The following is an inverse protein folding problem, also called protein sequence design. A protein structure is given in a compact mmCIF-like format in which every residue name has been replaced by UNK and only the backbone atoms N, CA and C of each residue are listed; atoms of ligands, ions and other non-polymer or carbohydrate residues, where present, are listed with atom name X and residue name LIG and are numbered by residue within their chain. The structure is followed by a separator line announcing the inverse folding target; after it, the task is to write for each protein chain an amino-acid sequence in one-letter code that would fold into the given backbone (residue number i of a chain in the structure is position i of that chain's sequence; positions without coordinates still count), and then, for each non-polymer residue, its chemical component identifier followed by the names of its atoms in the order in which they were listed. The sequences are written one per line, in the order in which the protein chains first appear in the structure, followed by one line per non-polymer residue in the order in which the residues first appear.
data_IF_025338585334
#
_entry.id   IF_025338585334
#
_cell.length_a   1.000
_cell.length_b   1.000
_cell.length_c   1.000
_cell.angle_alpha   90.00
_cell.angle_beta   90.00
_cell.angle_gamma   90.00
#
_symmetry.space_group_name_H-M   'P 1'
#
loop_
_entity.id
_entity.type
_entity.pdbx_description
1 polymer ?
#
# COMPACT_ATOMS: atom_id res chain seq x y z
N UNK A 1 -26.46 7.15 12.49
CA UNK A 1 -26.23 5.55 12.89
C UNK A 1 -26.00 6.72 14.56
N UNK A 2 -25.03 7.81 14.36
CA UNK A 2 -24.38 7.75 15.30
C UNK A 2 -25.46 9.09 16.24
N UNK A 3 -26.18 9.39 15.39
CA UNK A 3 -27.36 10.48 16.42
C UNK A 3 -26.54 12.12 16.09
N UNK A 4 -25.58 12.18 15.47
CA UNK A 4 -24.61 13.33 15.79
C UNK A 4 -26.01 14.42 14.36
N UNK A 5 -25.58 15.42 14.98
CA UNK A 5 -25.62 16.66 13.48
C UNK A 5 -24.30 17.03 12.76
N UNK A 6 -24.69 18.05 11.62
CA UNK A 6 -23.73 18.61 10.68
C UNK A 6 -23.07 19.53 12.22
N UNK A 7 -24.04 20.08 12.66
CA UNK A 7 -23.43 21.20 13.76
C UNK A 7 -22.67 20.95 14.31
N UNK A 8 -22.30 19.67 15.16
CA UNK A 8 -21.58 19.08 15.85
C UNK A 8 -20.22 18.32 15.04
N UNK A 9 -20.31 18.50 14.09
CA UNK A 9 -19.30 18.09 12.90
C UNK A 9 -17.67 19.43 12.54
N UNK A 10 -16.35 19.43 13.03
CA UNK A 10 -15.89 20.77 12.68
C UNK A 10 -16.26 20.99 11.11
N UNK A 11 -16.36 22.52 10.57
CA UNK A 11 -16.20 22.58 9.57
C UNK A 11 -15.13 21.84 8.22
N UNK A 12 -15.23 21.12 7.37
CA UNK A 12 -14.79 20.84 6.34
C UNK A 12 -14.23 21.14 4.85
N UNK A 13 -13.08 20.70 4.97
CA UNK A 13 -12.87 21.65 3.54
C UNK A 13 -11.97 20.10 3.02
N UNK A 14 -11.77 21.05 1.47
CA UNK A 14 -10.97 20.20 0.41
C UNK A 14 -9.74 20.44 0.97
N UNK A 15 -8.98 19.20 1.06
CA UNK A 15 -7.30 19.03 1.21
C UNK A 15 -6.55 19.74 0.57
N UNK A 16 -6.99 20.81 -0.38
CA UNK A 16 -6.15 21.84 -1.01
C UNK A 16 -6.47 23.15 -0.71
N UNK A 17 -7.80 22.97 -0.10
CA UNK A 17 -8.25 24.26 0.60
C UNK A 17 -7.22 25.43 1.59
N UNK A 18 -7.54 26.64 1.32
CA UNK A 18 -6.67 27.67 2.09
C UNK A 18 -7.64 27.88 3.61
N UNK A 19 -7.20 26.99 4.60
CA UNK A 19 -7.83 27.21 5.82
C UNK A 19 -7.38 28.41 6.96
N UNK A 20 -6.37 28.97 6.10
CA UNK A 20 -5.93 30.67 7.34
C UNK A 20 -4.69 31.00 6.61
N UNK A 21 -4.23 31.42 7.60
CA UNK A 21 -2.86 31.90 7.66
C UNK A 21 -2.05 31.65 9.29
N UNK A 22 -0.79 31.87 8.64
CA UNK A 22 0.30 31.90 10.20
C UNK A 22 -0.33 32.87 11.19
N UNK A 23 -0.12 32.41 12.71
CA UNK A 23 -0.51 33.76 13.64
C UNK A 23 0.91 34.55 13.06
N UNK A 24 0.85 36.07 13.58
CA UNK A 24 1.79 36.98 13.13
C UNK A 24 3.37 36.66 13.81
N UNK A 25 2.78 36.61 15.16
CA UNK A 25 3.95 36.13 16.22
C UNK A 25 4.74 34.35 15.89
N UNK A 26 4.09 33.50 15.08
CA UNK A 26 4.82 32.31 14.69
C UNK A 26 5.56 32.80 13.60
N UNK A 27 4.95 33.34 12.83
CA UNK A 27 5.51 33.92 11.24
C UNK A 27 6.87 34.47 11.32
N UNK A 28 7.03 35.90 12.61
CA UNK A 28 7.99 36.16 12.83
C UNK A 28 8.90 35.43 13.54
N UNK A 29 8.96 34.45 14.32
CA UNK A 29 9.64 33.58 15.35
C UNK A 29 10.29 32.45 14.30
N UNK A 30 9.51 32.89 13.35
CA UNK A 30 10.16 30.91 12.31
C UNK A 30 10.60 31.79 11.20
N UNK A 31 10.88 33.00 10.68
CA UNK A 31 11.20 33.78 9.66
C UNK A 31 10.55 33.61 8.99
N UNK A 32 9.04 33.71 8.79
CA UNK A 32 8.22 33.25 7.55
C UNK A 32 7.38 34.68 7.41
N UNK A 33 7.41 34.96 6.16
CA UNK A 33 5.87 36.01 5.62
C UNK A 33 4.48 35.93 6.73
N UNK A 34 4.07 36.98 6.69
CA UNK A 34 3.28 36.98 7.45
C UNK A 34 1.73 36.46 6.39
N UNK A 35 1.83 36.29 4.90
CA UNK A 35 0.79 35.60 3.91
C UNK A 35 1.43 34.38 3.78
N UNK A 36 1.81 33.38 4.95
CA UNK A 36 2.43 32.29 4.60
C UNK A 36 0.62 31.63 4.91
N UNK A 37 -0.05 31.09 3.86
CA UNK A 37 -1.12 30.12 4.14
C UNK A 37 -1.18 28.94 4.90
N UNK A 38 -2.21 28.04 5.57
CA UNK A 38 -2.26 27.21 5.83
C UNK A 38 -3.27 26.13 5.07
N UNK A 39 -2.82 25.51 4.03
CA UNK A 39 -3.93 24.53 3.72
C UNK A 39 -4.14 23.80 4.82
N UNK A 40 -5.62 22.65 3.91
CA UNK A 40 -6.03 21.90 5.29
C UNK A 40 -5.40 20.47 5.24
N UNK A 41 -4.69 19.94 4.07
CA UNK A 41 -3.88 18.65 3.68
C UNK A 41 -4.68 17.82 3.75
N UNK A 42 -3.95 16.15 4.11
CA UNK A 42 -4.81 15.39 4.06
C UNK A 42 -4.27 14.14 5.05
N UNK A 43 -5.10 12.92 5.15
CA UNK A 43 -4.58 11.78 5.69
C UNK A 43 -2.99 11.40 5.60
N UNK A 44 -2.13 10.04 5.99
CA UNK A 44 -1.13 9.84 5.54
C UNK A 44 -1.15 9.20 3.60
N UNK A 45 -2.22 8.23 4.08
CA UNK A 45 -2.59 7.22 3.21
C UNK A 45 -2.44 8.33 1.47
N UNK A 46 -3.82 9.34 1.88
CA UNK A 46 -4.45 10.24 0.79
C UNK A 46 -2.99 10.94 0.47
N UNK A 47 -2.49 11.46 0.91
CA UNK A 47 -1.32 12.71 1.29
C UNK A 47 -0.29 11.61 0.46
N UNK A 48 0.04 10.40 0.62
CA UNK A 48 1.09 9.17 -0.41
C UNK A 48 0.47 9.21 -1.51
N UNK A 49 -0.76 8.81 -1.73
CA UNK A 49 -1.59 8.62 -3.00
C UNK A 49 -1.30 10.02 -3.83
N UNK A 50 -1.07 11.13 -3.48
CA UNK A 50 -1.11 12.48 -4.00
C UNK A 50 0.57 12.62 -4.41
N UNK A 51 1.48 12.29 -3.90
CA UNK A 51 2.46 12.30 -3.72
C UNK A 51 3.10 11.31 -4.68
N UNK A 52 2.26 10.39 -4.62
CA UNK A 52 2.94 9.36 -5.82
C UNK A 52 2.56 9.20 -7.18
N UNK A 53 1.78 10.53 -7.40
CA UNK A 53 0.71 10.67 -8.73
C UNK A 53 -0.67 9.42 -8.92
N UNK A 54 -0.81 9.04 -7.32
CA UNK A 54 -1.94 8.24 -7.75
C UNK A 54 -2.90 8.91 -7.60
N UNK A 55 -3.76 9.68 -8.49
CA UNK A 55 -4.43 10.49 -8.53
C UNK A 55 -5.33 10.89 -9.92
N UNK A 56 -7.06 10.58 -9.93
CA UNK A 56 -7.58 10.40 -10.99
C UNK A 56 -7.85 8.96 -10.51
N UNK A 57 -9.00 8.99 -11.92
CA UNK A 57 -9.72 7.44 -11.83
C UNK A 57 -8.70 6.38 -11.88
N UNK A 58 -9.21 5.28 -11.64
CA UNK A 58 -8.23 3.77 -11.62
C UNK A 58 -6.82 3.68 -11.54
N UNK A 59 -6.23 4.63 -10.66
CA UNK A 59 -5.04 4.50 -10.35
C UNK A 59 -4.59 3.35 -8.53
N UNK A 60 -3.69 3.14 -8.92
CA UNK A 60 -3.15 2.05 -7.97
C UNK A 60 -1.73 2.30 -7.24
N UNK A 61 -1.77 2.37 -6.19
CA UNK A 61 -0.36 2.59 -5.11
C UNK A 61 -0.58 1.11 -4.30
N UNK A 62 0.88 0.84 -3.93
CA UNK A 62 1.07 -0.31 -2.64
C UNK A 62 1.73 0.45 -1.88
N UNK A 63 1.76 0.90 -0.70
CA UNK A 63 2.68 1.47 0.36
C UNK A 63 3.23 -0.22 0.84
N UNK A 64 4.66 -0.42 1.05
CA UNK A 64 4.82 -1.88 1.33
C UNK A 64 5.77 -1.35 2.55
N UNK A 65 5.40 -1.16 3.73
CA UNK A 65 6.08 -0.14 4.70
C UNK A 65 5.70 -1.40 6.01
N UNK A 66 5.75 -0.60 7.27
CA UNK A 66 5.41 -2.13 8.66
C UNK A 66 4.33 -2.46 8.39
N UNK A 67 3.04 -1.79 7.94
CA UNK A 67 2.12 -2.08 7.43
C UNK A 67 2.29 -2.22 6.02
N UNK A 68 0.72 -3.23 5.18
CA UNK A 68 0.64 -3.23 3.73
C UNK A 68 -0.86 -2.55 3.25
N UNK A 69 -0.26 -1.65 2.35
CA UNK A 69 -1.76 -0.98 1.89
C UNK A 69 -1.75 -1.45 0.36
N UNK A 70 -3.05 -1.29 -0.28
CA UNK A 70 -3.46 -0.95 -1.31
C UNK A 70 -4.58 -0.18 -1.78
N UNK A 71 -3.84 1.09 -2.46
CA UNK A 71 -4.79 1.99 -2.54
C UNK A 71 -4.94 2.10 -4.17
N UNK A 72 -6.95 2.26 -3.91
CA UNK A 72 -7.53 2.17 -5.62
C UNK A 72 -8.27 3.70 -5.73
N UNK A 73 -7.47 4.72 -6.25
CA UNK A 73 -8.59 5.43 -6.55
C UNK A 73 -9.74 5.84 -7.65
N UNK A 74 -10.98 6.35 -7.10
CA UNK A 74 -12.11 6.33 -8.20
C UNK A 74 -12.81 7.63 -7.97
N UNK A 75 -13.20 7.76 -9.21
CA UNK A 75 -13.96 8.99 -9.23
C UNK A 75 -15.53 8.68 -8.67
N UNK A 76 -16.06 7.73 -9.09
CA UNK A 76 -17.35 7.19 -8.14
C UNK A 76 -16.76 6.56 -6.83
N UNK A 77 -17.72 7.01 -5.74
CA UNK A 77 -18.58 6.83 -4.28
C UNK A 77 -18.53 5.18 -4.30
N UNK A 78 -17.62 4.00 -4.04
CA UNK A 78 -17.93 2.55 -3.99
C UNK A 78 -17.50 1.95 -2.47
N UNK A 79 -18.35 0.97 -1.82
CA UNK A 79 -18.41 0.57 -0.90
C UNK A 79 -18.30 -1.28 -1.58
N UNK A 80 -17.62 -1.93 -0.27
CA UNK A 80 -17.45 -3.35 -0.11
C UNK A 80 -18.18 -3.57 0.50
N UNK A 81 -19.41 -4.61 0.11
CA UNK A 81 -20.27 -4.84 0.99
C UNK A 81 -19.94 -5.52 2.32
N UNK A 82 -18.82 -6.35 2.08
CA UNK A 82 -18.35 -7.42 3.36
C UNK A 82 -16.90 -6.34 4.14
N UNK A 83 -16.89 -4.75 4.07
CA UNK A 83 -16.57 -4.42 4.65
C UNK A 83 -14.70 -5.26 4.44
N UNK A 84 -14.42 -5.75 3.65
CA UNK A 84 -13.24 -6.06 3.15
C UNK A 84 -11.77 -4.83 3.01
N UNK A 85 -12.82 -3.72 2.36
CA UNK A 85 -11.60 -2.80 1.91
C UNK A 85 -12.37 -1.80 2.60
N UNK A 86 -11.86 -0.53 2.96
CA UNK A 86 -12.01 0.77 3.61
C UNK A 86 -12.31 1.70 2.34
N UNK A 87 -13.48 2.50 2.98
CA UNK A 87 -14.12 3.93 1.62
C UNK A 87 -13.86 4.77 2.21
N UNK A 88 -13.08 5.68 1.25
CA UNK A 88 -12.53 6.92 2.14
C UNK A 88 -13.00 8.12 0.87
N UNK A 89 -13.03 9.20 0.98
CA UNK A 89 -12.56 10.74 0.34
C UNK A 89 -11.35 10.49 0.38
N UNK A 90 -10.70 11.00 -1.43
CA UNK A 90 -9.33 10.94 -1.63
C UNK A 90 -9.15 12.78 -1.95
N UNK A 91 -7.86 13.07 -1.79
CA UNK A 91 -7.31 14.27 -1.41
C UNK A 91 -7.14 14.85 -2.96
N UNK A 92 -7.90 14.28 -4.01
CA UNK A 92 -7.75 14.88 -5.29
C UNK A 92 -9.55 15.47 -5.43
N UNK A 93 -10.49 15.32 -4.65
CA UNK A 93 -11.50 15.45 -4.38
C UNK A 93 -12.84 14.29 -4.83
N UNK A 94 -12.12 13.25 -5.07
CA UNK A 94 -12.76 11.83 -5.39
C UNK A 94 -12.65 11.08 -4.08
N UNK A 95 -12.55 9.80 -4.75
CA UNK A 95 -12.97 8.88 -3.49
C UNK A 95 -11.85 7.76 -4.12
N UNK A 96 -11.50 6.76 -2.67
CA UNK A 96 -10.83 5.73 -2.48
C UNK A 96 -11.15 4.44 -2.16
N UNK A 97 -10.69 3.35 -2.60
CA UNK A 97 -10.97 2.18 -1.54
C UNK A 97 -9.73 1.73 -1.24
N UNK A 98 -9.74 1.15 0.09
CA UNK A 98 -8.04 0.91 0.33
C UNK A 98 -7.76 -0.51 0.81
N UNK A 99 -7.22 -1.25 0.98
CA UNK A 99 -6.97 -2.93 1.27
C UNK A 99 -5.76 -2.43 2.47
N UNK A 100 -6.00 -2.57 3.38
CA UNK A 100 -5.00 -2.56 5.27
C UNK A 100 -4.16 -3.77 5.30
N UNK A 101 -3.30 -4.53 4.77
CA UNK A 101 -2.61 -5.65 5.47
C UNK A 101 -1.68 -5.00 6.97
N UNK A 102 -1.74 -5.79 8.20
CA UNK A 102 -1.62 -5.29 9.19
C UNK A 102 0.42 -5.90 9.81
N UNK A 103 0.79 -6.32 8.80
CA UNK A 103 2.23 -7.00 8.60
C UNK A 103 2.52 -7.32 7.38
N UNK A 104 3.57 -6.19 7.20
CA UNK A 104 3.83 -6.34 5.45
C UNK A 104 5.22 -6.60 5.48
N UNK A 105 6.02 -5.06 5.39
CA UNK A 105 7.70 -5.32 5.54
C UNK A 105 8.13 -5.86 7.05
N UNK A 106 7.37 -5.42 7.95
CA UNK A 106 7.59 -6.16 9.20
C UNK A 106 7.59 -7.72 8.94
N UNK A 107 7.05 -8.52 8.28
CA UNK A 107 7.00 -10.33 8.39
C UNK A 107 8.57 -10.05 7.82
N UNK A 108 9.15 -9.82 6.64
CA UNK A 108 10.19 -9.50 6.24
C UNK A 108 11.47 -9.45 7.49
N UNK A 109 10.99 -7.79 8.06
CA UNK A 109 12.00 -7.64 9.17
C UNK A 109 11.75 -8.65 10.72
N UNK A 110 10.81 -9.00 11.21
CA UNK A 110 10.53 -9.68 11.77
C UNK A 110 11.50 -11.33 11.46
N UNK A 111 11.23 -11.60 10.23
CA UNK A 111 11.88 -13.21 9.68
C UNK A 111 13.11 -12.65 10.11
N UNK A 112 13.77 -11.58 9.49
CA UNK A 112 15.46 -11.38 9.35
C UNK A 112 15.67 -11.46 10.66
N UNK A 113 15.86 -10.63 11.10
CA UNK A 113 16.00 -9.73 12.84
C UNK A 113 15.69 -10.64 13.78
N UNK A 114 14.79 -11.02 14.23
CA UNK A 114 14.16 -11.93 15.37
C UNK A 114 14.62 -12.84 14.91
N UNK A 115 14.44 -14.00 13.82
CA UNK A 115 14.74 -15.55 13.60
C UNK A 115 15.89 -15.79 13.13
N UNK A 116 16.48 -15.05 12.21
CA UNK A 116 17.30 -15.23 11.17
C UNK A 116 18.43 -14.56 12.30
N UNK A 117 18.27 -14.02 13.02
CA UNK A 117 19.47 -13.02 13.63
C UNK A 117 20.09 -12.19 12.95
N UNK A 118 19.86 -11.40 11.48
CA UNK A 118 20.69 -10.50 10.75
C UNK A 118 19.69 -9.71 10.24
N UNK A 119 20.91 -8.48 9.62
CA UNK A 119 19.86 -7.57 9.39
C UNK A 119 20.39 -7.20 7.65
N UNK A 120 20.86 -8.52 7.21
CA UNK A 120 21.61 -8.13 5.43
C UNK A 120 20.45 -9.16 5.22
N UNK A 121 19.23 -8.09 4.53
CA UNK A 121 17.89 -8.15 3.57
C UNK A 121 18.49 -9.28 2.48
N UNK A 122 19.49 -8.47 1.92
CA UNK A 122 20.21 -8.90 0.17
C UNK A 122 20.47 -10.24 0.18
N UNK A 123 21.57 -10.28 1.45
CA UNK A 123 22.50 -11.26 1.53
C UNK A 123 20.85 -12.62 1.23
N UNK A 124 20.27 -12.47 2.36
CA UNK A 124 18.65 -13.63 2.78
C UNK A 124 18.05 -13.58 1.92
N UNK A 125 18.38 -12.83 0.56
CA UNK A 125 17.35 -12.87 -0.80
C UNK A 125 18.10 -13.38 -1.97
N UNK A 126 19.57 -13.26 -1.91
CA UNK A 126 20.41 -13.71 -3.07
C UNK A 126 20.49 -15.02 -3.69
N UNK A 127 19.73 -16.19 -2.27
CA UNK A 127 19.74 -17.42 -2.40
C UNK A 127 18.62 -17.72 -3.05
N UNK A 128 17.58 -17.10 -3.34
CA UNK A 128 16.50 -17.05 -4.31
C UNK A 128 16.32 -17.09 -5.54
N UNK A 129 16.54 -18.48 -6.15
CA UNK A 129 16.84 -18.56 -7.50
C UNK A 129 15.70 -18.93 -8.34
N UNK A 130 14.43 -19.75 -7.63
CA UNK A 130 13.37 -20.03 -8.41
C UNK A 130 12.12 -19.66 -7.72
N UNK A 131 11.05 -18.85 -8.89
CA UNK A 131 10.23 -17.64 -8.34
C UNK A 131 9.05 -18.77 -8.69
N UNK A 132 7.79 -18.87 -8.02
CA UNK A 132 6.88 -19.39 -8.07
C UNK A 132 7.18 -21.14 -7.96
N UNK A 133 8.21 -21.42 -7.85
CA UNK A 133 7.99 -23.25 -7.45
C UNK A 133 8.27 -23.72 -5.78
N UNK A 134 8.28 -22.35 -5.02
CA UNK A 134 8.32 -23.08 -3.31
C UNK A 134 7.27 -23.45 -2.88
N UNK A 135 7.35 -24.41 -2.08
CA UNK A 135 6.17 -25.51 -1.48
C UNK A 135 6.06 -24.70 -0.75
N UNK A 136 6.78 -24.15 0.44
CA UNK A 136 6.20 -23.54 1.62
C UNK A 136 5.19 -22.20 0.83
N UNK A 137 4.16 -22.31 2.40
CA UNK A 137 4.05 -20.78 2.34
C UNK A 137 3.95 -19.83 3.75
N UNK A 138 3.58 -18.73 3.93
CA UNK A 138 3.65 -18.13 4.90
C UNK A 138 1.85 -17.29 5.29
N UNK A 139 1.41 -17.17 5.74
CA UNK A 139 0.25 -16.40 6.36
C UNK A 139 0.77 -15.58 6.49
N UNK A 140 1.14 -14.07 6.48
CA UNK A 140 1.62 -13.03 7.10
C UNK A 140 0.70 -12.19 8.23
N UNK A 141 -0.25 -13.03 8.96
CA UNK A 141 -1.22 -12.26 9.83
C UNK A 141 -0.35 -11.99 11.29
N UNK A 142 0.80 -11.71 11.20
CA UNK A 142 1.76 -11.71 12.47
C UNK A 142 0.60 -11.01 13.88
N UNK A 143 0.07 -9.77 13.94
CA UNK A 143 -0.90 -8.91 14.45
C UNK A 143 -1.87 -9.68 14.07
N UNK A 144 -3.03 -10.19 13.87
CA UNK A 144 -3.90 -10.45 13.18
C UNK A 144 -4.37 -9.60 11.96
N UNK A 145 -5.44 -10.32 11.44
CA UNK A 145 -5.38 -9.14 9.94
C UNK A 145 -6.60 -8.67 9.41
N UNK A 146 -6.61 -7.11 9.22
CA UNK A 146 -7.78 -6.45 8.80
C UNK A 146 -7.99 -6.76 7.48
N UNK A 147 -7.59 -6.32 6.18
CA UNK A 147 -8.07 -6.54 5.18
C UNK A 147 -7.53 -8.39 4.25
N UNK A 148 -8.52 -8.93 3.57
CA UNK A 148 -9.87 -8.64 3.85
C UNK A 148 -10.31 -9.49 5.07
N UNK A 149 -9.74 -9.90 5.87
CA UNK A 149 -10.26 -11.10 6.86
C UNK A 149 -10.98 -10.24 8.21
N UNK A 150 -10.34 -9.39 8.59
CA UNK A 150 -11.25 -8.63 9.41
C UNK A 150 -11.41 -9.14 10.88
N UNK A 151 -9.72 -9.69 11.11
CA UNK A 151 -9.75 -11.05 12.05
C UNK A 151 -8.74 -10.78 12.87
N UNK A 152 -8.71 -9.97 14.25
CA UNK A 152 -8.12 -9.60 15.05
C UNK A 152 -7.01 -10.76 15.26
N UNK A 153 -8.02 -12.06 15.65
CA UNK A 153 -7.05 -13.26 15.47
C UNK A 153 -6.44 -14.22 15.16
N UNK A 154 -6.62 -14.19 13.74
CA UNK A 154 -5.38 -14.42 13.13
C UNK A 154 -4.00 -14.40 13.23
N UNK A 155 -3.31 -15.36 13.17
CA UNK A 155 -1.23 -15.48 13.47
C UNK A 155 -0.69 -15.84 12.23
N UNK A 156 0.47 -15.69 12.26
CA UNK A 156 1.29 -16.23 11.07
C UNK A 156 1.77 -18.17 11.51
N UNK A 157 1.69 -18.01 10.01
CA UNK A 157 1.43 -19.46 9.90
C UNK A 157 2.18 -19.95 8.59
N UNK A 158 3.56 -20.74 8.65
CA UNK A 158 4.20 -21.57 8.00
C UNK A 158 3.58 -23.13 7.61
N UNK A 159 3.15 -23.24 6.23
CA UNK A 159 2.81 -24.49 5.71
C UNK A 159 3.35 -25.13 4.52
N UNK A 160 3.30 -26.49 4.63
CA UNK A 160 4.05 -27.13 3.41
C UNK A 160 5.69 -27.68 3.64
N UNK A 161 6.21 -27.42 4.95
CA UNK A 161 7.63 -27.53 4.83
C UNK A 161 7.55 -28.87 5.00
N UNK A 162 8.73 -29.44 4.62
CA UNK A 162 9.54 -30.89 4.32
C UNK A 162 10.75 -30.98 4.93
N UNK A 163 11.73 -32.00 5.09
CA UNK A 163 12.86 -32.30 4.90
C UNK A 163 13.99 -31.40 4.52
N UNK A 164 13.46 -31.14 2.79
CA UNK A 164 13.60 -30.33 2.00
C UNK A 164 14.04 -28.89 2.02
N UNK A 165 13.31 -28.48 2.58
CA UNK A 165 13.44 -26.79 2.70
C UNK A 165 14.10 -26.19 3.28
N UNK A 166 14.74 -25.17 2.87
CA UNK A 166 15.84 -24.40 3.27
C UNK A 166 15.25 -23.29 3.59
N UNK A 167 16.53 -22.56 4.50
CA UNK A 167 16.40 -21.15 4.62
C UNK A 167 15.86 -20.02 3.84
N UNK A 168 16.17 -20.13 2.39
CA UNK A 168 15.86 -19.93 1.17
C UNK A 168 14.82 -19.62 1.20
N UNK A 169 13.58 -21.13 1.10
CA UNK A 169 12.68 -20.90 0.76
C UNK A 169 11.75 -20.66 1.65
N UNK A 170 12.30 -20.56 3.09
CA UNK A 170 11.60 -19.83 3.97
C UNK A 170 11.12 -18.12 3.79
N UNK A 171 12.81 -18.02 3.52
CA UNK A 171 12.36 -16.48 3.38
C UNK A 171 11.82 -15.86 2.20
N UNK A 172 11.82 -16.98 0.79
CA UNK A 172 10.75 -16.44 -0.02
C UNK A 172 9.28 -16.51 0.15
N UNK A 173 9.01 -17.43 1.24
CA UNK A 173 7.68 -17.99 1.84
C UNK A 173 7.05 -16.72 2.15
N UNK A 174 8.00 -15.77 2.99
CA UNK A 174 7.46 -14.72 3.90
C UNK A 174 7.24 -13.55 2.93
N UNK A 175 8.34 -13.61 1.55
CA UNK A 175 7.63 -12.81 0.66
C UNK A 175 6.67 -12.57 -0.41
N UNK A 176 6.65 -14.10 -0.48
CA UNK A 176 5.54 -14.24 -1.14
C UNK A 176 4.44 -14.34 -0.50
N UNK A 177 3.91 -14.73 0.76
CA UNK A 177 2.84 -13.97 1.43
C UNK A 177 2.34 -13.10 1.56
N UNK A 178 3.23 -12.32 1.89
CA UNK A 178 2.42 -10.42 1.93
C UNK A 178 2.11 -10.31 0.21
N UNK A 179 3.10 -10.51 -0.55
CA UNK A 179 2.36 -10.19 -2.21
C UNK A 179 1.08 -10.89 -1.83
N UNK A 180 1.24 -12.22 -1.65
CA UNK A 180 -0.60 -12.89 -1.65
C UNK A 180 -1.16 -12.55 -1.29
N UNK A 181 -1.15 -11.75 0.12
CA UNK A 181 -2.39 -11.39 1.45
C UNK A 181 -2.43 -9.55 0.58
N UNK A 182 -1.32 -8.69 -0.16
CA UNK A 182 -2.17 -7.62 -0.37
C UNK A 182 -3.02 -7.90 -1.98
N UNK A 183 -2.36 -9.45 -2.92
CA UNK A 183 -3.44 -9.73 -3.82
C UNK A 183 -4.88 -9.84 -3.33
N UNK A 184 -5.05 -10.10 -1.74
CA UNK A 184 -6.61 -10.20 -1.84
C UNK A 184 -7.47 -9.55 -2.01
N UNK A 185 -6.99 -7.89 -1.64
CA UNK A 185 -7.15 -6.70 -1.41
C UNK A 185 -7.37 -6.14 -2.66
N UNK A 186 -6.38 -6.70 -3.79
CA UNK A 186 -6.92 -6.48 -5.45
C UNK A 186 -7.70 -7.22 -6.00
N UNK A 187 -7.75 -8.41 -5.39
CA UNK A 187 -8.74 -9.55 -6.14
C UNK A 187 -10.53 -8.72 -5.59
N UNK A 188 -10.35 -7.99 -4.64
CA UNK A 188 -12.09 -7.49 -3.79
C UNK A 188 -12.05 -6.13 -4.89
N UNK A 189 -11.04 -5.75 -4.97
CA UNK A 189 -11.42 -4.47 -5.97
C UNK A 189 -11.74 -5.04 -7.56
N UNK A 190 -11.15 -5.87 -7.95
CA UNK A 190 -11.70 -5.92 -9.41
C UNK A 190 -13.12 -6.78 -8.80
N UNK A 191 -13.09 -7.62 -8.08
CA UNK A 191 -14.82 -7.62 -7.76
C UNK A 191 -15.75 -6.95 -7.98
N UNK A 192 -15.34 -5.60 -7.47
CA UNK A 192 -15.85 -4.73 -7.74
C UNK A 192 -15.87 -3.83 -9.05
N UNK A 193 -15.38 -4.20 -10.01
CA UNK A 193 -15.16 -3.80 -11.28
C UNK A 193 -13.93 -3.08 -11.30
N UNK A 194 -13.19 -2.66 -10.87
CA UNK A 194 -11.98 -2.04 -10.75
C UNK A 194 -11.03 -2.37 -11.86
N UNK A 195 -11.02 -1.77 -12.95
CA UNK A 195 -9.69 -2.24 -13.61
C UNK A 195 -8.40 -1.83 -13.85
N UNK A 196 -7.34 -2.51 -13.06
CA UNK A 196 -6.16 -2.16 -12.73
C UNK A 196 -5.14 -3.09 -13.52
N UNK A 197 -4.33 -2.30 -14.00
CA UNK A 197 -3.12 -2.91 -15.24
C UNK A 197 -1.45 -2.63 -14.25
N UNK A 198 -1.95 -1.16 -13.54
CA UNK A 198 -0.28 -0.82 -13.28
C UNK A 198 -0.60 -0.20 -12.02
N UNK A 199 0.66 -0.61 -10.99
CA UNK A 199 0.36 -0.06 -9.48
C UNK A 199 1.90 0.70 -9.81
N UNK A 200 1.82 1.76 -8.32
CA UNK A 200 3.22 2.54 -8.01
C UNK A 200 3.29 1.55 -6.69
N UNK A 201 4.35 1.77 -6.49
CA UNK A 201 4.99 1.12 -5.58
C UNK A 201 6.39 2.33 -4.46
N UNK A 202 5.67 2.16 -3.13
CA UNK A 202 6.50 2.67 -2.11
C UNK A 202 6.89 1.97 -0.64
N UNK A 203 7.44 3.07 0.18
CA UNK A 203 7.61 2.04 1.52
C UNK A 203 9.31 1.12 1.57
N UNK A 204 9.91 1.02 2.96
CA UNK A 204 10.64 0.20 2.86
C UNK A 204 10.89 -0.81 2.18
N UNK A 205 10.06 -1.77 1.87
CA UNK A 205 9.78 -3.15 0.94
C UNK A 205 10.05 -3.03 -0.19
N UNK A 206 9.63 -2.06 -1.18
CA UNK A 206 9.76 -1.04 -2.09
C UNK A 206 11.53 -1.46 -2.88
N UNK A 207 12.30 -1.43 -2.24
CA UNK A 207 13.81 -1.04 -1.96
C UNK A 207 14.53 -2.47 -2.55
N UNK A 208 13.88 -3.79 -2.18
CA UNK A 208 13.78 -4.97 -2.94
C UNK A 208 13.77 -5.21 -4.32
N UNK A 209 14.49 -5.14 -5.11
CA UNK A 209 14.30 -5.69 -6.59
C UNK A 209 13.54 -7.16 -6.66
N UNK A 210 13.79 -8.45 -5.60
CA UNK A 210 13.59 -9.07 -5.83
C UNK A 210 11.67 -9.29 -5.36
N UNK A 211 11.59 -8.35 -4.38
CA UNK A 211 10.09 -8.10 -3.71
C UNK A 211 9.50 -7.58 -4.99
N UNK A 212 9.85 -6.78 -5.32
CA UNK A 212 8.95 -5.99 -6.79
C UNK A 212 8.88 -6.92 -7.56
N UNK A 213 9.94 -7.31 -7.88
CA UNK A 213 9.75 -8.86 -9.07
C UNK A 213 8.03 -10.05 -8.85
N UNK A 214 8.45 -10.29 -7.29
CA UNK A 214 7.39 -11.31 -6.98
C UNK A 214 6.18 -10.46 -6.57
N UNK A 215 5.76 -9.19 -6.37
CA UNK A 215 4.77 -8.52 -5.94
C UNK A 215 4.19 -8.48 -8.01
N UNK A 216 4.97 -7.75 -8.34
CA UNK A 216 4.51 -7.57 -10.05
C UNK A 216 3.86 -8.96 -10.59
N UNK A 217 4.66 -10.17 -10.32
CA UNK A 217 3.62 -11.51 -10.98
C UNK A 217 2.52 -11.86 -10.01
N UNK A 218 2.83 -12.21 -8.88
CA UNK A 218 1.83 -12.42 -7.83
C UNK A 218 0.74 -11.69 -8.16
N UNK A 219 0.62 -10.47 -8.60
CA UNK A 219 -0.76 -9.76 -9.04
C UNK A 219 -1.32 -9.32 -10.20
N UNK A 220 -0.20 -10.06 -10.96
CA UNK A 220 -0.34 -9.43 -12.78
C UNK A 220 -0.25 -8.28 -13.21
N UNK A 221 0.71 -7.38 -12.28
CA UNK A 221 0.56 -6.10 -12.73
C UNK A 221 1.70 -5.65 -13.16
N UNK A 222 1.74 -4.10 -13.82
CA UNK A 222 3.03 -3.62 -14.04
C UNK A 222 3.18 -2.66 -12.44
N UNK A 223 4.58 -3.29 -12.15
CA UNK A 223 5.07 -1.84 -10.65
C UNK A 223 6.06 -1.10 -11.37
N UNK A 224 5.53 0.18 -11.22
CA UNK A 224 6.40 1.66 -11.06
C UNK A 224 7.41 1.90 -10.07
N UNK A 225 8.28 2.08 -10.88
CA UNK A 225 9.48 2.68 -9.71
C UNK A 225 9.39 4.25 -10.00
N UNK A 226 9.18 5.13 -8.83
CA UNK A 226 9.17 6.18 -8.70
C UNK A 226 10.76 6.65 -8.53
N UNK A 227 11.18 8.03 -9.02
CA UNK A 227 12.56 8.68 -8.72
C UNK A 227 12.53 9.22 -7.52
N UNK A 228 11.43 9.42 -6.94
CA UNK A 228 11.20 9.96 -5.72
C UNK A 228 10.25 9.13 -4.73
N UNK A 229 10.39 8.57 -3.62
CA UNK A 229 9.49 7.63 -2.74
C UNK A 229 8.72 8.33 -1.12
N UNK A 230 9.15 9.38 -1.85
CA UNK A 230 8.73 10.18 -0.37
C UNK A 230 7.08 10.44 -0.55
N UNK A 231 6.08 9.52 -0.31
CA UNK A 231 4.72 9.56 -0.46
C UNK A 231 4.22 10.65 0.46
N UNK A 232 4.01 10.54 1.48
CA UNK A 232 3.34 11.51 2.25
C UNK A 232 3.27 13.28 2.54
N UNK A 233 4.99 13.29 2.77
CA UNK A 233 5.63 14.71 2.84
C UNK A 233 5.38 15.28 1.14
N UNK A 234 5.50 14.38 0.42
CA UNK A 234 5.54 14.90 -1.05
C UNK A 234 4.18 15.98 -1.35
N UNK A 235 3.45 15.09 -1.20
CA UNK A 235 2.07 14.65 -1.11
C UNK A 235 1.33 16.02 -0.58
N UNK A 236 1.54 15.89 0.77
CA UNK A 236 1.62 17.33 1.56
C UNK A 236 1.70 18.75 0.91
N UNK A 237 2.90 18.89 0.42
CA UNK A 237 3.52 19.81 -0.35
C UNK A 237 2.80 20.17 -1.65
N UNK A 238 3.00 19.38 -1.96
CA UNK A 238 1.77 19.50 -3.48
C UNK A 238 0.53 19.55 -3.02
N UNK A 239 -0.48 19.41 -1.73
CA UNK A 239 -1.49 19.99 -1.83
C UNK A 239 -1.70 21.56 -1.43
N UNK A 240 -0.48 22.07 -0.53
CA UNK A 240 0.05 23.50 -0.09
C UNK A 240 0.29 23.94 -1.74
N UNK A 241 0.87 23.62 -2.96
CA UNK A 241 1.08 24.59 -3.66
C UNK A 241 -0.26 24.79 -4.35
N UNK A 242 -1.06 23.69 -4.90
CA UNK A 242 -2.45 24.18 -5.21
C UNK A 242 -3.17 25.10 -4.71
N UNK A 243 -3.19 24.70 -3.18
CA UNK A 243 -3.84 25.81 -2.26
C UNK A 243 -3.19 27.35 -2.66
N UNK A 244 -1.94 27.10 -2.58
CA UNK A 244 -1.32 28.61 -3.05
C UNK A 244 -1.70 29.22 -4.24
N UNK A 245 -2.13 28.33 -5.24
CA UNK A 245 -2.42 28.65 -6.93
C UNK A 245 -1.64 28.70 -7.68
N UNK A 246 -0.23 27.50 -6.88
CA UNK A 246 1.22 27.61 -8.20
C UNK A 246 0.67 26.64 -9.30
N UNK A 247 -0.32 25.78 -8.87
CA UNK A 247 -0.78 24.31 -10.06
C UNK A 247 -2.12 24.71 -9.69
N UNK A 248 -2.92 24.46 -10.73
CA UNK A 248 -4.56 24.35 -10.89
C UNK A 248 -5.08 23.54 -10.15
N UNK A 249 -4.71 22.23 -10.13
CA UNK A 249 -5.37 21.10 -9.42
C UNK A 249 -4.48 19.55 -9.08
N UNK A 250 -4.76 19.08 -7.88
CA UNK A 250 -4.25 18.32 -7.41
C UNK A 250 -4.13 16.78 -8.46
N UNK A 251 -4.54 16.62 -9.56
CA UNK A 251 -4.59 15.63 -10.73
C UNK A 251 -2.68 16.50 -11.39
N UNK A 252 -3.25 17.69 -12.04
CA UNK A 252 -1.56 18.60 -12.94
C UNK A 252 -0.42 18.35 -11.97
N UNK A 253 -0.88 18.37 -10.48
CA UNK A 253 0.81 18.52 -9.98
C UNK A 253 0.94 16.86 -9.55
N UNK A 254 0.10 15.79 -9.09
CA UNK A 254 0.78 15.03 -9.23
C UNK A 254 1.32 13.88 -9.88
N UNK A 255 0.63 14.14 -11.54
CA UNK A 255 1.32 13.97 -12.33
C UNK A 255 2.51 14.01 -13.02
N UNK A 256 2.65 15.32 -12.73
CA UNK A 256 3.74 16.08 -12.98
C UNK A 256 5.13 15.75 -11.86
N UNK A 257 5.14 15.24 -10.77
CA UNK A 257 6.11 15.06 -10.41
C UNK A 257 6.07 13.66 -9.84
N UNK A 258 5.34 12.71 -10.50
CA UNK A 258 5.36 11.37 -9.90
C UNK A 258 6.12 10.43 -11.27
N UNK A 259 7.42 10.70 -11.61
CA UNK A 259 8.11 10.47 -12.54
C UNK A 259 8.58 8.99 -12.18
N UNK A 260 7.92 8.36 -13.01
CA UNK A 260 8.63 6.72 -13.04
C UNK A 260 10.02 6.65 -14.19
N UNK A 261 10.83 5.78 -13.50
CA UNK A 261 12.79 6.13 -13.75
C UNK A 261 12.55 4.20 -14.27
N UNK A 262 11.21 3.45 -13.39
CA UNK A 262 12.13 2.18 -13.85
C UNK A 262 10.62 1.50 -14.35
N UNK A 263 9.97 0.64 -14.71
CA UNK A 263 8.77 -0.55 -14.73
C UNK A 263 9.36 -2.07 -14.14
N UNK A 264 8.60 -2.87 -13.30
CA UNK A 264 8.84 -4.37 -13.25
C UNK A 264 7.77 -4.80 -13.96
N UNK A 265 8.07 -5.68 -15.09
CA UNK A 265 7.25 -5.97 -16.06
C UNK A 265 6.62 -7.62 -15.17
N UNK A 266 5.07 -7.85 -15.53
CA UNK A 266 5.00 -9.13 -14.71
C UNK A 266 5.60 -10.44 -16.12
N UNK A 267 6.06 -11.20 -15.77
CA UNK A 267 6.65 -12.20 -16.99
C UNK A 267 5.21 -13.47 -17.02
N UNK A 268 4.58 -13.72 -17.72
CA UNK A 268 3.56 -14.56 -18.30
C UNK A 268 3.72 -15.99 -17.65
N UNK A 269 4.98 -16.58 -17.71
CA UNK A 269 5.59 -18.18 -16.96
C UNK A 269 5.38 -17.71 -15.40
N UNK A 270 6.16 -16.92 -14.71
CA UNK A 270 5.94 -16.93 -13.78
C UNK A 270 4.27 -16.17 -13.35
N UNK A 271 3.93 -15.42 -14.03
CA UNK A 271 2.25 -15.56 -13.30
C UNK A 271 1.55 -16.00 -13.44
N UNK A 272 1.34 -17.39 -14.31
CA UNK A 272 0.79 -18.66 -14.25
C UNK A 272 1.15 -19.40 -13.15
N UNK A 273 2.19 -19.95 -12.82
CA UNK A 273 2.65 -20.66 -11.89
C UNK A 273 2.74 -19.82 -10.56
N UNK A 274 2.71 -18.40 -10.18
CA UNK A 274 2.17 -17.61 -9.30
C UNK A 274 0.61 -18.00 -9.08
N UNK A 275 -0.21 -18.00 -10.58
CA UNK A 275 -1.65 -18.12 -10.00
C UNK A 275 -2.19 -19.45 -9.47
N UNK A 276 -1.21 -20.74 -9.84
CA UNK A 276 -1.75 -21.91 -9.14
C UNK A 276 -1.39 -22.00 -7.41
N UNK A 277 0.03 -21.07 -7.34
CA UNK A 277 0.46 -20.81 -5.48
C UNK A 277 -0.71 -20.14 -5.17
N UNK A 278 -1.29 -19.07 -5.34
CA UNK A 278 -2.45 -18.02 -4.90
C UNK A 278 -3.42 -18.74 -4.65
N UNK A 279 -4.02 -19.60 -5.83
CA UNK A 279 -5.02 -20.34 -5.66
C UNK A 279 -5.37 -21.58 -4.03
N UNK A 280 -4.18 -21.97 -4.02
CA UNK A 280 -3.48 -22.76 -2.65
C UNK A 280 -3.59 -21.40 -1.67
N UNK A 281 -2.93 -20.85 -1.53
CA UNK A 281 -2.45 -19.57 -0.78
C UNK A 281 -3.95 -19.29 0.13
N UNK A 282 -5.13 -19.18 -0.81
CA UNK A 282 -6.65 -19.05 -0.43
C UNK A 282 -7.21 -19.64 0.80
N UNK A 283 -6.48 -20.93 0.05
CA UNK A 283 -7.24 -22.11 1.07
C UNK A 283 -7.26 -22.00 2.15
N UNK A 284 -5.81 -21.73 2.45
CA UNK A 284 -5.02 -21.66 4.19
C UNK A 284 -5.95 -20.97 5.31
N UNK A 285 -5.86 -19.46 4.96
CA UNK A 285 -6.30 -18.43 5.81
C UNK A 285 -8.17 -19.87 6.58
N UNK A 286 -9.23 -19.92 5.75
CA UNK A 286 -9.92 -20.57 5.94
C UNK A 286 -10.03 -22.20 6.69
N UNK A 287 -8.84 -22.55 6.17
CA UNK A 287 -8.44 -24.12 6.91
C UNK A 287 -7.90 -23.67 8.31
N UNK A 288 -7.21 -22.41 8.49
CA UNK A 288 -6.52 -22.15 9.68
C UNK A 288 -7.59 -21.25 10.70
N UNK A 289 -8.35 -20.94 10.10
CA UNK A 289 -9.55 -19.90 10.96
C UNK A 289 -9.77 -20.34 11.94
N UNK A 290 -10.64 -21.74 12.22
CA UNK A 290 -11.16 -22.46 13.37
C UNK A 290 -10.33 -22.69 14.83
N UNK A 291 -8.96 -22.29 14.33
CA UNK A 291 -7.52 -22.48 15.11
C UNK A 291 -7.13 -21.43 15.83
N UNK A 292 -7.37 -20.37 15.56
CA UNK A 292 -7.19 -18.92 15.93
C UNK A 292 -8.04 -18.17 17.12
#
# INVERSE_FOLDING_TARGET
ICGITEEQLPKLYESWEVVGTLKPEIAKELGFSENVKVVAGAGDNAAAAVGTGTVGDGQCNISLGTSGTVFFSSKNFGVDENNALHSFCHADGSYHLMGCMLSAASCNKWWAEEILQTKDFAAEQAPIQKLGENHVFFLPYLMGERSPHNNPDARGVFFGMSMDSTRADMTQAVLEGVAFGLRDSLEVARNLGIKIERTKICGGGAKSPLWKKIIANVMNLKVDVLENEEGPSMGGAMLAAVGCGAYPDVETIGKKFAKVVDTVEPDPELVAKYEERYQKFRTLYPAMKPLF
#
